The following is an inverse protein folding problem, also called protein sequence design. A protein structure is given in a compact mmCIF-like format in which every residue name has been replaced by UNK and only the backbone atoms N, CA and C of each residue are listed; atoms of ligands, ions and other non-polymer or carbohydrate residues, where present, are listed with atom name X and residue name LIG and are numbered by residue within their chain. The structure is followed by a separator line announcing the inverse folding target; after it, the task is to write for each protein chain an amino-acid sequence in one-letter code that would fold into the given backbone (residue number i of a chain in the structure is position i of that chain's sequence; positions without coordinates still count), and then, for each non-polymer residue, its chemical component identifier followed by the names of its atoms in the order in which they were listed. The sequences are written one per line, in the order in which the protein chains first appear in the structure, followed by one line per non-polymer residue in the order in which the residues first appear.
data_IF_009348637871
#
_entry.id   IF_009348637871
#
_cell.length_a   1.000
_cell.length_b   1.000
_cell.length_c   1.000
_cell.angle_alpha   90.00
_cell.angle_beta   90.00
_cell.angle_gamma   90.00
#
_symmetry.space_group_name_H-M   'P 1'
#
loop_
_entity.id
_entity.type
_entity.pdbx_description
1 polymer ?
#
# COMPACT_ATOMS: atom_id res chain seq x y z
N UNK A 1 -32.96 -4.65 10.17
CA UNK A 1 -32.76 -6.39 10.27
C UNK A 1 -32.98 -7.01 9.26
N UNK A 2 -31.68 -7.46 8.81
CA UNK A 2 -31.85 -7.88 7.24
C UNK A 2 -32.57 -9.10 7.69
N UNK A 3 -33.54 -9.37 5.83
CA UNK A 3 -34.69 -10.25 5.69
C UNK A 3 -34.64 -11.37 5.93
N UNK A 4 -33.52 -11.92 6.16
CA UNK A 4 -32.40 -13.10 6.12
C UNK A 4 -32.66 -13.80 7.99
N UNK A 5 -32.23 -12.73 8.76
CA UNK A 5 -32.31 -12.84 9.99
C UNK A 5 -34.03 -12.50 10.86
N UNK A 6 -34.90 -11.81 10.09
CA UNK A 6 -36.39 -11.84 10.36
C UNK A 6 -37.24 -13.53 9.64
N UNK A 7 -36.48 -13.77 9.18
CA UNK A 7 -36.91 -15.19 8.33
C UNK A 7 -36.10 -16.40 9.26
N UNK A 8 -34.91 -16.29 9.67
CA UNK A 8 -34.85 -17.55 10.76
C UNK A 8 -35.24 -17.51 12.07
N UNK A 9 -35.15 -15.82 12.42
CA UNK A 9 -36.50 -15.81 14.22
C UNK A 9 -37.29 -16.66 13.44
N UNK A 10 -38.54 -16.35 12.75
CA UNK A 10 -39.77 -16.70 12.15
C UNK A 10 -39.75 -18.57 12.38
N UNK A 11 -38.40 -19.07 11.74
CA UNK A 11 -38.57 -20.33 11.72
C UNK A 11 -38.06 -20.73 12.90
N UNK A 12 -37.59 -19.91 13.88
CA UNK A 12 -37.31 -20.54 15.36
C UNK A 12 -38.35 -20.56 16.12
N UNK A 13 -39.35 -18.97 15.88
CA UNK A 13 -40.11 -19.15 16.74
C UNK A 13 -41.24 -20.23 16.22
N UNK A 14 -41.59 -21.03 14.71
CA UNK A 14 -42.34 -21.74 14.16
C UNK A 14 -41.95 -22.98 14.64
N UNK A 15 -40.39 -23.11 14.96
CA UNK A 15 -40.04 -24.88 15.38
C UNK A 15 -40.75 -24.80 16.97
N UNK A 16 -40.08 -23.48 17.97
CA UNK A 16 -40.83 -22.97 19.16
C UNK A 16 -42.15 -23.30 19.52
N UNK A 17 -43.09 -22.85 18.58
CA UNK A 17 -44.32 -22.64 18.68
C UNK A 17 -45.15 -24.17 18.36
N UNK A 18 -44.68 -25.29 17.40
CA UNK A 18 -44.64 -26.60 17.02
C UNK A 18 -44.24 -27.25 18.10
N UNK A 19 -43.37 -27.11 18.75
CA UNK A 19 -42.80 -28.15 20.03
C UNK A 19 -43.86 -27.91 20.90
N UNK A 20 -44.29 -26.50 20.96
CA UNK A 20 -45.14 -25.78 22.71
C UNK A 20 -46.28 -26.98 22.39
N UNK A 21 -47.37 -26.63 21.18
CA UNK A 21 -48.43 -27.19 20.28
C UNK A 21 -48.34 -29.08 20.44
N UNK A 22 -47.37 -29.36 20.45
CA UNK A 22 -47.35 -30.86 20.66
C UNK A 22 -47.46 -31.50 22.07
N UNK A 23 -46.06 -30.48 22.50
CA UNK A 23 -46.29 -30.56 24.70
C UNK A 23 -47.90 -30.16 24.90
N UNK A 24 -48.50 -29.41 24.52
CA UNK A 24 -50.07 -28.99 24.83
C UNK A 24 -51.08 -30.32 24.93
N UNK A 25 -51.03 -31.47 24.39
CA UNK A 25 -52.04 -32.27 23.85
C UNK A 25 -52.66 -32.07 22.94
N UNK A 26 -52.73 -30.91 22.45
CA UNK A 26 -53.62 -30.50 21.29
C UNK A 26 -53.82 -31.82 20.57
N UNK A 27 -55.28 -32.50 19.85
CA UNK A 27 -55.31 -33.31 19.14
C UNK A 27 -55.14 -32.85 17.62
N UNK A 28 -53.47 -33.43 17.25
CA UNK A 28 -53.04 -33.23 16.04
C UNK A 28 -53.88 -34.80 14.99
N UNK A 29 -54.92 -34.65 13.77
CA UNK A 29 -55.30 -35.20 13.99
C UNK A 29 -54.39 -36.00 12.53
N UNK A 30 -54.56 -37.09 12.87
CA UNK A 30 -53.64 -38.39 11.89
C UNK A 30 -52.81 -38.22 11.21
N UNK A 31 -51.76 -37.15 11.65
CA UNK A 31 -50.46 -37.72 10.77
C UNK A 31 -49.36 -38.38 12.14
N UNK A 32 -48.72 -39.57 11.54
CA UNK A 32 -48.38 -40.51 12.34
C UNK A 32 -47.04 -39.34 12.84
N UNK A 33 -46.93 -39.23 14.33
CA UNK A 33 -46.69 -38.06 14.76
C UNK A 33 -45.22 -38.91 14.99
N UNK A 34 -45.10 -39.65 14.79
CA UNK A 34 -43.06 -39.71 14.46
C UNK A 34 -42.61 -39.13 12.93
N UNK A 35 -43.40 -38.71 12.29
CA UNK A 35 -42.91 -37.82 11.30
C UNK A 35 -43.17 -36.33 11.48
N UNK A 36 -43.87 -36.27 11.88
CA UNK A 36 -44.00 -34.84 12.26
C UNK A 36 -42.67 -34.43 13.48
N UNK A 37 -42.63 -35.41 14.56
CA UNK A 37 -41.49 -35.76 15.64
C UNK A 37 -39.77 -35.06 13.79
N UNK A 38 -39.65 -36.52 13.16
CA UNK A 38 -38.82 -35.96 12.63
C UNK A 38 -38.09 -35.08 12.23
N UNK A 39 -39.44 -34.23 11.35
CA UNK A 39 -39.41 -33.12 10.37
C UNK A 39 -39.02 -32.04 11.44
N UNK A 40 -39.85 -31.83 12.56
CA UNK A 40 -39.25 -31.01 13.56
C UNK A 40 -37.54 -31.02 13.83
N UNK A 41 -37.30 -32.30 14.08
CA UNK A 41 -35.66 -32.44 14.42
C UNK A 41 -34.82 -32.12 13.36
N UNK A 42 -35.64 -32.50 12.36
CA UNK A 42 -34.68 -31.82 10.98
C UNK A 42 -34.45 -30.07 10.60
N UNK A 43 -35.93 -29.38 11.14
CA UNK A 43 -36.12 -28.77 11.03
C UNK A 43 -35.16 -27.06 12.12
N UNK A 44 -34.73 -28.13 13.23
CA UNK A 44 -33.75 -27.51 14.31
C UNK A 44 -32.77 -27.54 13.57
N UNK A 45 -32.09 -29.20 13.42
CA UNK A 45 -30.70 -29.56 12.86
C UNK A 45 -30.30 -27.89 11.62
N UNK A 46 -31.35 -28.04 10.73
CA UNK A 46 -31.15 -27.18 9.67
C UNK A 46 -30.76 -25.85 10.44
N UNK A 47 -31.91 -24.96 11.51
CA UNK A 47 -31.74 -23.68 12.01
C UNK A 47 -30.66 -23.62 12.35
N UNK A 48 -29.89 -24.46 13.19
CA UNK A 48 -28.78 -24.90 14.16
C UNK A 48 -27.54 -24.52 13.06
N UNK A 49 -27.05 -25.35 12.37
CA UNK A 49 -26.59 -25.32 10.91
C UNK A 49 -26.47 -24.18 10.63
N UNK A 50 -27.27 -23.28 10.19
CA UNK A 50 -27.81 -22.01 9.25
C UNK A 50 -26.68 -20.78 10.07
N UNK A 51 -27.33 -21.19 11.68
CA UNK A 51 -26.47 -20.14 12.54
C UNK A 51 -25.13 -20.23 12.86
N UNK A 52 -25.00 -21.64 12.82
CA UNK A 52 -23.48 -21.85 12.79
C UNK A 52 -22.76 -21.30 11.48
N UNK A 53 -23.36 -21.25 10.67
CA UNK A 53 -22.53 -20.96 9.15
C UNK A 53 -22.66 -19.54 9.00
N UNK A 54 -23.50 -19.07 9.14
CA UNK A 54 -23.51 -17.34 9.62
C UNK A 54 -22.06 -16.97 10.45
N UNK A 55 -22.16 -17.45 11.71
CA UNK A 55 -20.81 -17.12 12.93
C UNK A 55 -19.72 -17.50 11.79
N UNK A 56 -19.57 -18.76 11.19
CA UNK A 56 -17.94 -18.81 10.66
C UNK A 56 -17.92 -18.09 9.50
N UNK A 57 -18.89 -17.23 8.29
CA UNK A 57 -18.86 -16.65 7.49
C UNK A 57 -18.43 -15.67 8.00
N UNK A 58 -18.92 -14.92 9.10
CA UNK A 58 -18.50 -13.59 9.70
C UNK A 58 -17.16 -13.61 10.38
N UNK A 59 -16.93 -14.74 11.14
CA UNK A 59 -15.09 -15.32 11.43
C UNK A 59 -14.47 -14.73 10.10
N UNK A 60 -14.74 -15.43 9.26
CA UNK A 60 -13.51 -15.66 8.01
C UNK A 60 -13.62 -14.87 6.96
N UNK A 61 -14.86 -13.59 7.29
CA UNK A 61 -14.71 -12.57 6.33
C UNK A 61 -13.72 -11.42 7.12
N UNK A 62 -14.03 -11.31 8.41
CA UNK A 62 -13.03 -10.42 9.48
C UNK A 62 -11.39 -10.82 9.36
N UNK A 63 -11.25 -12.00 9.50
CA UNK A 63 -9.72 -12.69 9.04
C UNK A 63 -9.53 -12.35 7.67
N UNK A 64 -10.37 -12.57 6.37
CA UNK A 64 -9.91 -12.48 4.56
C UNK A 64 -9.53 -10.87 5.03
N UNK A 65 -10.65 -10.03 5.56
CA UNK A 65 -10.13 -8.30 5.60
C UNK A 65 -8.81 -7.96 6.09
N UNK A 66 -8.66 -8.55 7.01
CA UNK A 66 -7.10 -8.60 7.97
C UNK A 66 -6.17 -8.41 7.14
N UNK A 67 -5.88 -10.22 6.63
CA UNK A 67 -4.94 -10.83 6.30
C UNK A 67 -4.77 -9.69 4.02
N UNK A 68 -6.31 -9.22 3.69
CA UNK A 68 -5.64 -8.12 2.68
C UNK A 68 -5.02 -7.04 3.17
N UNK A 69 -5.80 -6.81 4.02
CA UNK A 69 -5.04 -5.35 4.45
C UNK A 69 -3.33 -5.68 4.85
N UNK A 70 -2.85 -6.55 5.46
CA UNK A 70 -1.68 -6.59 5.54
C UNK A 70 -1.07 -7.02 4.65
N UNK A 71 -1.59 -7.66 3.40
CA UNK A 71 -1.11 -8.21 1.53
C UNK A 71 -0.74 -6.60 0.92
N UNK A 72 -1.97 -5.40 1.42
CA UNK A 72 -1.70 -4.37 1.01
C UNK A 72 -0.26 -3.77 1.17
N UNK A 73 -0.28 -3.49 2.40
CA UNK A 73 0.86 -3.01 3.28
C UNK A 73 2.09 -3.89 3.19
N UNK A 74 2.02 -4.50 3.11
CA UNK A 74 3.51 -5.76 2.62
C UNK A 74 3.99 -5.42 1.19
N UNK A 75 2.83 -4.75 -0.15
CA UNK A 75 3.17 -4.49 -1.18
C UNK A 75 3.48 -2.86 -1.16
N UNK A 76 2.87 -1.89 -0.44
CA UNK A 76 3.31 -1.14 -0.66
C UNK A 76 5.07 -0.51 -0.26
N UNK A 77 5.15 -1.38 1.03
CA UNK A 77 6.70 -1.56 1.45
C UNK A 77 7.54 -1.94 0.80
N UNK A 78 7.20 -3.11 -0.28
CA UNK A 78 7.61 -3.69 -1.38
C UNK A 78 8.28 -2.75 -2.53
N UNK A 79 6.85 -1.55 -2.69
CA UNK A 79 6.95 -0.75 -3.73
C UNK A 79 8.10 0.29 -3.26
N UNK A 80 7.82 1.02 -2.37
CA UNK A 80 8.55 1.78 -1.68
C UNK A 80 9.79 1.83 -1.30
N UNK A 81 10.12 0.87 -1.08
CA UNK A 81 11.48 0.06 -1.05
C UNK A 81 12.37 0.12 -2.57
N UNK A 82 11.54 -0.37 -3.53
CA UNK A 82 11.60 -0.75 -4.76
C UNK A 82 12.14 1.04 -5.25
N UNK A 83 11.48 1.80 -5.30
CA UNK A 83 11.56 3.07 -5.75
C UNK A 83 12.78 3.68 -5.24
N UNK A 84 12.80 3.25 -3.55
CA UNK A 84 13.87 4.14 -3.15
C UNK A 84 15.82 3.49 -3.64
N UNK A 85 15.61 2.17 -3.78
CA UNK A 85 16.60 1.43 -4.31
C UNK A 85 16.94 1.62 -5.67
N UNK A 86 16.01 1.64 -6.89
CA UNK A 86 16.04 3.05 -7.96
C UNK A 86 16.60 4.10 -8.12
N UNK A 87 16.08 4.92 -7.21
CA UNK A 87 17.07 6.33 -7.02
C UNK A 87 18.13 6.26 -6.59
N UNK A 88 18.69 5.30 -5.82
CA UNK A 88 20.10 5.03 -5.31
C UNK A 88 20.94 4.37 -6.48
N UNK A 89 20.30 3.37 -7.03
CA UNK A 89 20.60 2.58 -8.61
C UNK A 89 21.50 3.78 -9.86
N UNK A 90 20.33 4.91 -9.47
CA UNK A 90 20.56 5.90 -10.41
C UNK A 90 21.95 6.64 -9.91
N UNK A 91 21.91 6.73 -8.65
CA UNK A 91 22.56 7.94 -7.88
C UNK A 91 24.19 7.13 -8.46
N UNK A 92 24.35 5.82 -7.91
CA UNK A 92 25.77 5.18 -8.21
C UNK A 92 26.06 5.09 -9.61
N UNK A 93 25.27 4.24 -10.73
CA UNK A 93 25.05 4.40 -11.99
C UNK A 93 26.27 5.76 -12.36
N UNK A 94 25.28 7.30 -12.41
CA UNK A 94 25.76 8.33 -12.75
C UNK A 94 27.21 8.74 -11.81
N UNK A 95 27.34 8.57 -11.13
CA UNK A 95 28.78 8.76 -10.40
C UNK A 95 29.70 8.05 -11.12
N UNK A 96 29.36 6.69 -11.49
CA UNK A 96 30.09 6.17 -11.94
C UNK A 96 30.64 6.07 -13.31
N UNK A 97 29.44 6.79 -14.43
CA UNK A 97 30.10 7.24 -15.41
C UNK A 97 30.26 8.63 -15.51
N UNK A 98 30.01 9.22 -15.07
CA UNK A 98 30.06 10.89 -15.18
C UNK A 98 32.08 11.00 -14.87
N UNK A 99 32.60 11.62 -16.04
CA UNK A 99 33.90 11.47 -15.76
C UNK A 99 34.35 12.96 -15.24
N UNK A 100 35.77 12.61 -14.97
CA UNK A 100 36.22 13.67 -13.84
C UNK A 100 37.54 14.23 -14.14
N UNK A 101 37.40 15.28 -14.42
CA UNK A 101 38.42 16.17 -14.97
C UNK A 101 39.41 17.41 -13.90
N UNK A 102 40.38 17.14 -13.83
CA UNK A 102 41.13 18.19 -12.80
C UNK A 102 41.67 19.97 -13.77
N UNK A 103 41.23 19.99 -13.06
CA UNK A 103 41.74 21.51 -14.12
C UNK A 103 42.15 23.13 -12.69
N UNK A 104 43.44 22.51 -13.13
CA UNK A 104 43.94 23.93 -11.77
C UNK A 104 43.84 23.53 -10.56
N UNK A 105 43.39 22.25 -10.32
CA UNK A 105 43.57 21.50 -8.79
C UNK A 105 42.33 21.53 -8.46
N UNK A 106 40.90 21.62 -9.09
CA UNK A 106 39.73 21.72 -8.81
C UNK A 106 39.56 20.44 -9.45
N UNK A 107 38.71 19.51 -9.23
CA UNK A 107 37.82 18.48 -10.00
C UNK A 107 36.63 18.85 -10.21
N UNK A 108 36.06 19.14 -11.41
CA UNK A 108 35.05 18.90 -12.24
C UNK A 108 34.48 17.40 -12.69
N UNK A 109 33.04 17.58 -12.51
CA UNK A 109 32.61 16.01 -13.02
C UNK A 109 31.83 16.71 -14.11
N UNK A 110 31.85 15.77 -15.48
CA UNK A 110 30.61 15.92 -16.29
C UNK A 110 30.08 14.25 -16.87
N UNK A 111 28.86 14.64 -17.28
CA UNK A 111 28.20 13.54 -17.34
C UNK A 111 27.50 13.88 -18.95
N UNK A 112 27.57 12.39 -19.93
CA UNK A 112 27.09 12.59 -20.80
C UNK A 112 25.74 12.37 -20.80
N UNK A 113 25.28 13.74 -22.23
CA UNK A 113 23.76 13.89 -22.50
C UNK A 113 22.88 12.83 -22.84
N UNK A 114 23.22 11.69 -23.42
CA UNK A 114 22.88 10.50 -23.42
C UNK A 114 22.57 9.24 -22.14
N UNK A 115 23.44 9.38 -21.47
CA UNK A 115 23.00 8.32 -19.60
C UNK A 115 22.48 9.74 -18.85
N UNK A 116 22.74 10.96 -19.08
CA UNK A 116 21.61 11.79 -18.36
C UNK A 116 20.02 11.30 -18.40
N UNK A 117 20.22 11.37 -19.85
CA UNK A 117 18.55 11.24 -20.15
C UNK A 117 18.07 9.62 -20.11
N UNK A 118 19.02 8.76 -19.93
CA UNK A 118 18.70 7.48 -20.04
C UNK A 118 18.20 7.40 -18.07
N UNK A 119 19.15 8.34 -17.63
CA UNK A 119 18.95 8.26 -15.70
C UNK A 119 17.46 8.91 -15.31
N UNK A 120 17.37 9.72 -16.02
CA UNK A 120 15.89 10.58 -16.10
C UNK A 120 15.00 9.52 -16.18
N UNK A 121 14.97 9.04 -17.45
CA UNK A 121 13.86 8.00 -17.57
C UNK A 121 13.29 7.07 -16.06
N UNK A 122 15.01 6.63 -15.81
CA UNK A 122 14.45 5.55 -14.87
C UNK A 122 14.45 6.36 -12.80
N UNK A 123 14.66 8.25 -12.89
CA UNK A 123 14.00 8.52 -12.12
C UNK A 123 12.61 9.32 -12.07
N UNK A 124 12.02 9.43 -13.60
CA UNK A 124 10.71 9.21 -13.62
C UNK A 124 9.55 8.60 -13.28
N UNK A 125 10.39 7.06 -13.44
CA UNK A 125 9.69 5.98 -13.28
C UNK A 125 9.43 5.80 -11.93
N UNK A 126 10.60 6.08 -11.03
CA UNK A 126 10.27 6.11 -9.47
C UNK A 126 9.90 7.42 -8.69
N UNK A 127 9.47 8.41 -9.43
CA UNK A 127 8.98 8.82 -8.99
C UNK A 127 7.45 8.84 -9.35
N UNK A 128 6.82 8.38 -10.38
CA UNK A 128 5.33 7.79 -10.62
C UNK A 128 5.43 6.87 -9.85
N UNK A 129 5.50 5.62 -9.30
CA UNK A 129 5.62 4.85 -8.45
C UNK A 129 5.78 5.40 -7.02
N UNK A 130 6.39 6.27 -6.96
CA UNK A 130 6.03 6.70 -5.25
C UNK A 130 4.75 7.89 -5.17
N UNK A 131 4.58 8.60 -6.43
CA UNK A 131 3.35 8.68 -6.11
C UNK A 131 1.69 7.85 -6.29
N UNK A 132 1.87 7.03 -7.29
CA UNK A 132 0.98 5.49 -7.09
C UNK A 132 0.86 5.26 -5.46
N UNK A 133 2.03 4.92 -5.08
CA UNK A 133 1.77 4.25 -3.61
C UNK A 133 1.50 5.50 -2.65
N UNK A 134 1.37 6.88 -2.82
CA UNK A 134 0.68 7.94 -2.00
C UNK A 134 -0.73 7.95 -2.25
N UNK A 135 -0.88 7.41 -3.55
CA UNK A 135 -2.49 7.72 -4.08
C UNK A 135 -2.92 6.13 -3.56
N UNK A 136 -2.41 5.18 -3.31
CA UNK A 136 -2.87 3.80 -2.43
C UNK A 136 -3.29 3.60 -1.31
N UNK A 137 -1.98 4.87 -0.65
CA UNK A 137 -2.21 5.04 0.96
C UNK A 137 -3.20 5.80 1.36
N UNK A 138 -3.82 7.53 0.33
CA UNK A 138 -5.21 7.74 0.45
C UNK A 138 -6.10 7.12 0.37
N UNK A 139 -6.38 6.23 -0.30
CA UNK A 139 -7.59 5.32 -0.75
C UNK A 139 -7.79 4.47 0.37
N UNK A 140 -6.57 4.16 0.97
CA UNK A 140 -6.74 3.00 2.18
C UNK A 140 -6.71 3.41 3.41
N UNK A 141 -6.79 4.55 4.00
CA UNK A 141 -6.40 5.94 4.98
C UNK A 141 -6.77 4.98 6.18
N UNK A 142 -7.52 4.23 5.88
CA UNK A 142 -8.05 3.57 7.83
C UNK A 142 -7.05 2.30 8.19
N UNK A 143 -6.03 1.77 6.95
CA UNK A 143 -5.68 0.91 7.47
C UNK A 143 -4.10 1.38 8.17
N UNK A 144 -3.45 2.60 8.01
CA UNK A 144 -2.55 3.18 8.55
C UNK A 144 -2.99 3.98 9.95
N UNK A 145 -2.15 4.20 10.72
CA UNK A 145 -2.06 5.05 12.00
C UNK A 145 -2.12 6.45 11.67
N UNK A 146 -0.69 6.99 10.54
CA UNK A 146 -0.74 8.03 10.62
C UNK A 146 -0.87 8.55 9.28
N UNK A 147 -1.66 7.91 8.56
CA UNK A 147 -1.94 8.05 6.48
C UNK A 147 -1.51 9.50 6.33
N UNK A 148 -1.88 10.65 6.66
CA UNK A 148 -1.72 12.20 6.31
C UNK A 148 -0.07 12.43 6.77
N UNK A 149 0.46 11.63 7.56
CA UNK A 149 1.97 12.09 7.66
C UNK A 149 2.84 11.30 6.62
N UNK A 150 2.47 9.81 6.31
CA UNK A 150 3.14 8.97 5.35
C UNK A 150 2.50 9.66 4.00
N UNK A 151 1.65 10.28 3.90
CA UNK A 151 0.95 10.53 2.50
C UNK A 151 2.08 12.22 2.39
N UNK A 152 2.13 12.97 3.57
CA UNK A 152 2.97 14.20 3.56
C UNK A 152 4.46 13.77 2.79
N UNK A 153 4.93 12.74 3.57
CA UNK A 153 6.25 12.59 3.39
C UNK A 153 6.57 11.52 1.90
N UNK A 154 5.66 10.66 1.37
CA UNK A 154 5.80 9.95 0.17
C UNK A 154 5.63 11.23 -0.72
N UNK A 155 5.28 12.54 -0.90
CA UNK A 155 4.72 13.58 -1.85
C UNK A 155 5.92 14.27 -1.46
N UNK A 156 6.86 14.69 -0.27
CA UNK A 156 8.17 15.13 -0.03
C UNK A 156 9.48 14.51 -0.57
N UNK A 157 9.30 12.98 -0.63
CA UNK A 157 10.02 12.29 -1.79
C UNK A 157 10.01 12.23 -3.10
N UNK A 158 8.51 12.53 -3.71
CA UNK A 158 8.25 12.80 -5.55
C UNK A 158 8.72 14.06 -5.44
N UNK A 159 8.15 14.97 -4.75
CA UNK A 159 8.94 16.56 -5.28
C UNK A 159 10.26 16.91 -5.28
N UNK A 160 11.12 16.07 -4.68
CA UNK A 160 12.56 15.86 -4.53
C UNK A 160 13.28 15.73 -5.98
N UNK A 161 12.17 14.37 -6.58
CA UNK A 161 12.40 13.71 -7.60
C UNK A 161 11.76 14.89 -9.01
N UNK A 162 10.35 15.35 -8.46
CA UNK A 162 9.98 16.73 -9.71
C UNK A 162 10.93 17.66 -10.18
N UNK A 163 11.90 18.22 -8.83
CA UNK A 163 12.72 19.12 -8.82
C UNK A 163 13.89 19.01 -10.23
N UNK A 164 14.04 17.50 -9.56
CA UNK A 164 15.71 17.02 -10.37
C UNK A 164 14.82 16.83 -12.04
N UNK A 165 13.74 16.11 -12.32
CA UNK A 165 13.48 16.01 -13.51
C UNK A 165 13.06 17.51 -14.25
N UNK A 166 12.52 18.66 -13.53
CA UNK A 166 12.05 20.15 -13.87
C UNK A 166 13.45 20.63 -14.24
N UNK A 167 14.66 20.47 -13.71
CA UNK A 167 15.77 21.35 -13.55
C UNK A 167 16.22 20.75 -15.17
N UNK A 168 16.18 19.28 -15.21
CA UNK A 168 16.49 19.27 -17.13
C UNK A 168 15.87 19.02 -17.73
N UNK A 169 14.33 18.97 -17.78
CA UNK A 169 13.24 19.49 -18.97
C UNK A 169 13.43 21.09 -18.90
N UNK A 170 14.05 21.79 -17.88
CA UNK A 170 14.22 23.34 -18.59
C UNK A 170 15.67 23.47 -19.22
N UNK A 171 16.35 22.83 -18.97
CA UNK A 171 17.73 22.86 -19.25
C UNK A 171 18.25 22.25 -20.39
N UNK A 172 17.62 21.02 -20.96
CA UNK A 172 16.83 20.08 -22.12
C UNK A 172 16.73 21.27 -23.43
N UNK A 173 15.61 21.92 -23.14
CA UNK A 173 15.35 22.98 -24.17
C UNK A 173 16.52 24.19 -24.60
N UNK A 174 17.26 24.34 -24.10
CA UNK A 174 18.49 25.33 -23.98
C UNK A 174 20.11 24.64 -25.16
N UNK A 175 19.83 23.12 -24.29
CA UNK A 175 20.83 22.28 -24.90
C UNK A 175 20.91 21.56 -25.99
N UNK A 176 19.98 21.23 -26.88
CA UNK A 176 19.05 20.49 -28.16
C UNK A 176 20.13 20.80 -29.48
N UNK A 177 20.52 21.97 -29.66
CA UNK A 177 21.17 22.61 -30.88
C UNK A 177 23.05 22.80 -30.16
N UNK A 178 23.18 22.06 -29.17
CA UNK A 178 24.48 22.37 -28.32
C UNK A 178 25.15 20.70 -29.08
N UNK A 179 26.44 21.44 -29.86
CA UNK A 179 26.96 19.92 -30.52
C UNK A 179 28.13 19.50 -29.32
N UNK A 180 27.95 20.11 -28.27
CA UNK A 180 29.36 19.06 -27.11
C UNK A 180 28.21 17.99 -26.49
N UNK A 181 28.82 16.84 -26.22
CA UNK A 181 27.93 15.63 -25.47
C UNK A 181 27.75 15.35 -24.75
N UNK A 182 28.55 16.25 -23.89
CA UNK A 182 28.98 16.39 -21.99
C UNK A 182 28.80 17.76 -21.45
N UNK A 183 28.08 17.60 -20.50
CA UNK A 183 27.65 18.65 -19.56
C UNK A 183 28.36 18.32 -18.45
N UNK A 184 28.72 20.09 -17.67
CA UNK A 184 29.07 20.00 -16.11
C UNK A 184 28.48 19.83 -15.74
N UNK A 185 28.02 19.04 -14.55
CA UNK A 185 27.35 18.58 -13.35
C UNK A 185 27.23 19.56 -12.58
N UNK A 186 28.19 20.79 -12.52
CA UNK A 186 27.99 21.94 -11.31
C UNK A 186 26.77 22.90 -12.17
N UNK A 187 26.47 22.75 -13.37
CA UNK A 187 25.47 23.37 -14.58
C UNK A 187 23.86 23.15 -13.97
N UNK A 188 23.93 21.68 -12.65
CA UNK A 188 22.54 21.30 -12.58
C UNK A 188 22.66 21.21 -11.44
N UNK A 189 21.82 21.99 -10.80
CA UNK A 189 22.23 22.19 -9.17
C UNK A 189 22.07 21.21 -8.40
N UNK A 190 20.63 20.78 -8.91
CA UNK A 190 19.91 19.59 -8.11
C UNK A 190 20.56 18.00 -8.38
N UNK A 191 20.94 17.73 -10.03
CA UNK A 191 21.66 16.71 -10.07
C UNK A 191 23.09 16.90 -9.13
N UNK A 192 23.70 17.92 -9.50
CA UNK A 192 24.89 18.16 -8.03
C UNK A 192 24.85 17.93 -6.75
N UNK A 193 23.57 17.90 -6.27
CA UNK A 193 23.15 18.03 -4.97
C UNK A 193 22.86 16.04 -4.75
N UNK A 194 22.42 15.67 -5.98
CA UNK A 194 21.86 14.26 -5.75
C UNK A 194 23.77 13.53 -5.92
N UNK A 195 24.31 13.64 -6.59
CA UNK A 195 25.68 13.26 -7.15
C UNK A 195 26.79 13.84 -5.91
N UNK A 196 26.50 14.82 -5.52
CA UNK A 196 27.51 15.05 -4.65
C UNK A 196 28.07 14.81 -3.29
N UNK A 197 28.50 15.19 -2.11
CA UNK A 197 28.73 14.40 -0.71
C UNK A 197 27.76 14.32 0.30
N UNK A 198 27.59 12.70 0.70
CA UNK A 198 25.76 12.45 0.86
C UNK A 198 25.75 13.28 2.04
N UNK A 199 26.79 13.87 3.25
CA UNK A 199 26.43 14.31 4.13
C UNK A 199 25.78 15.55 4.46
N UNK A 200 26.26 16.81 3.04
CA UNK A 200 25.58 17.79 3.31
C UNK A 200 24.69 17.47 2.24
N UNK A 201 24.17 16.93 1.61
CA UNK A 201 22.77 17.04 0.45
C UNK A 201 21.61 17.02 0.95
N UNK A 202 20.97 17.86 0.39
CA UNK A 202 18.97 17.89 0.22
C UNK A 202 18.66 16.31 -0.01
N UNK A 203 18.90 15.64 -0.78
CA UNK A 203 18.99 14.05 -1.20
C UNK A 203 19.12 13.48 0.21
N UNK A 204 19.77 13.21 1.09
CA UNK A 204 19.94 12.68 2.52
C UNK A 204 18.49 13.19 3.43
N UNK A 205 18.43 14.86 3.25
CA UNK A 205 17.34 14.90 4.20
C UNK A 205 15.99 14.84 3.66
N UNK A 206 15.47 15.42 2.65
CA UNK A 206 14.39 15.16 1.80
C UNK A 206 13.58 14.06 1.28
N UNK A 207 14.76 13.35 0.81
CA UNK A 207 14.67 11.97 0.04
C UNK A 207 15.35 10.87 0.73
N UNK A 208 16.18 10.42 1.62
CA UNK A 208 16.65 9.72 2.73
C UNK A 208 16.26 9.20 3.88
N UNK A 209 16.60 10.48 4.62
CA UNK A 209 15.56 10.67 5.92
C UNK A 209 14.24 10.54 5.71
N UNK A 210 13.66 10.90 4.57
CA UNK A 210 11.57 10.68 4.83
C UNK A 210 11.36 9.36 4.73
N UNK A 211 12.79 8.70 3.21
CA UNK A 211 12.23 7.23 3.55
C UNK A 211 12.10 6.42 4.73
N UNK A 212 13.22 6.14 5.23
CA UNK A 212 13.30 5.47 6.80
C UNK A 212 12.40 6.35 7.42
N UNK A 213 11.88 7.59 7.60
CA UNK A 213 11.02 7.61 8.34
C UNK A 213 8.98 7.18 8.22
N UNK A 214 8.84 7.05 6.36
CA UNK A 214 8.10 6.48 5.92
C UNK A 214 8.22 4.78 6.43
N UNK A 215 8.96 4.50 5.85
CA UNK A 215 9.43 2.39 6.55
C UNK A 215 8.91 2.44 8.08
N UNK A 216 9.38 3.43 9.09
CA UNK A 216 9.08 3.28 10.84
C UNK A 216 7.71 3.54 10.39
N UNK A 217 6.90 4.51 10.25
CA UNK A 217 5.70 4.70 10.19
C UNK A 217 4.61 3.26 9.50
N UNK A 218 4.66 2.87 8.14
CA UNK A 218 4.60 1.69 8.20
C UNK A 218 4.48 0.55 8.91
N UNK A 219 5.50 0.40 8.98
CA UNK A 219 6.27 -1.01 9.94
C UNK A 219 5.44 -0.80 11.33
N UNK A 220 5.28 0.43 12.20
CA UNK A 220 4.21 0.77 13.44
C UNK A 220 3.22 0.43 13.27
N UNK A 221 2.62 0.85 11.68
CA UNK A 221 0.87 0.09 11.78
C UNK A 221 0.55 -1.50 11.84
N UNK A 222 1.87 -2.09 11.49
CA UNK A 222 2.01 -3.82 11.33
C UNK A 222 2.17 -4.17 12.79
N UNK A 223 2.45 -3.53 13.62
CA UNK A 223 3.06 -3.55 15.13
C UNK A 223 1.81 -3.93 16.48
N UNK A 224 0.64 -2.72 16.16
CA UNK A 224 -0.36 -2.55 16.87
C UNK A 224 -1.59 -3.84 16.36
N UNK A 225 -1.33 -4.11 15.47
CA UNK A 225 -2.51 -4.98 15.14
C UNK A 225 -2.26 -6.51 15.62
N UNK A 226 -1.09 -6.87 15.16
CA UNK A 226 -0.67 -8.16 16.08
C UNK A 226 -0.87 -8.10 17.82
N UNK A 227 -0.77 -6.60 18.19
CA UNK A 227 -0.62 -6.82 19.80
C UNK A 227 -2.42 -6.31 20.33
N UNK A 228 -3.33 -6.10 19.22
CA UNK A 228 -4.90 -6.17 18.98
C UNK A 228 -5.60 -7.35 19.22
N UNK A 229 -4.59 -8.33 18.25
CA UNK A 229 -5.66 -9.98 17.78
C UNK A 229 -5.06 -11.00 18.55
N UNK A 230 -4.28 -10.72 19.57
CA UNK A 230 -3.63 -12.10 20.51
C UNK A 230 -4.48 -11.70 21.97
#
# INVERSE_FOLDING_TARGET
MNKVAAFLVALVIAAVVGLLVVAGGWPVINLPTEIAKSLLQLGVIAAAGHVVSILITKANNERQDLMRADDLRVALLDRLNESFIDVKKVRRLARATSEKVMIGGVVYMFIHKTKFHDYLQLLNDAQLELELVSKDVESNKSLFVDAKEVIKRLDMMEEYLNRLVDEYENSSVKTVNDPVDCFPVASFPRLSDLLGPYKVSEFRKEFVHTYYANLESVRRAFSRMTAKGG
#
